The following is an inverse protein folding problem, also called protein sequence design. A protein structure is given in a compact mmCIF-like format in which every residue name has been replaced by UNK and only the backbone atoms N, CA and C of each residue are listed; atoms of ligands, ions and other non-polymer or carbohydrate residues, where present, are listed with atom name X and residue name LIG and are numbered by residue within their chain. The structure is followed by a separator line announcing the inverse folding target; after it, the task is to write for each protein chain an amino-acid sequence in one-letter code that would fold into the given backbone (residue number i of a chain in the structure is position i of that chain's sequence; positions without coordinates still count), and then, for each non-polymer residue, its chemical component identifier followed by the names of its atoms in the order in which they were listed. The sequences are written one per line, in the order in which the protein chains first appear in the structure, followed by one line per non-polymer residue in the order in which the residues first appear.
data_IF_620584478121
#
_entry.id   IF_620584478121
#
_cell.length_a   1.000
_cell.length_b   1.000
_cell.length_c   1.000
_cell.angle_alpha   90.00
_cell.angle_beta   90.00
_cell.angle_gamma   90.00
#
_symmetry.space_group_name_H-M   'P 1'
#
loop_
_entity.id
_entity.type
_entity.pdbx_description
1 polymer ?
#
# COMPACT_ATOMS: atom_id res chain seq x y z
N UNK A 1 -28.09 51.18 -19.01
CA UNK A 1 -26.62 50.52 -18.91
C UNK A 1 -26.97 49.24 -18.00
N UNK A 2 -28.37 49.00 -17.74
CA UNK A 2 -28.19 47.76 -16.66
C UNK A 2 -28.39 46.16 -17.69
N UNK A 3 -28.58 46.02 -18.97
CA UNK A 3 -28.34 44.69 -19.94
C UNK A 3 -26.66 44.36 -19.92
N UNK A 4 -26.03 45.36 -19.80
CA UNK A 4 -24.12 44.89 -19.43
C UNK A 4 -23.84 44.17 -18.41
N UNK A 5 -24.60 44.82 -17.30
CA UNK A 5 -24.51 44.04 -15.78
C UNK A 5 -25.12 42.87 -15.63
N UNK A 6 -26.57 43.14 -16.33
CA UNK A 6 -27.11 41.62 -16.33
C UNK A 6 -26.35 40.20 -17.42
N UNK A 7 -25.45 40.44 -18.24
CA UNK A 7 -25.16 39.55 -18.99
C UNK A 7 -23.60 39.28 -18.83
N UNK A 8 -22.49 40.33 -17.57
CA UNK A 8 -21.55 40.11 -17.24
C UNK A 8 -21.61 39.29 -15.75
N UNK A 9 -23.02 39.38 -14.74
CA UNK A 9 -23.55 38.41 -13.54
C UNK A 9 -23.79 37.49 -14.12
N UNK A 10 -24.84 36.99 -14.96
CA UNK A 10 -24.72 35.77 -15.54
C UNK A 10 -23.42 34.52 -16.11
N UNK A 11 -22.46 35.54 -16.39
CA UNK A 11 -21.31 35.23 -17.04
C UNK A 11 -20.11 34.24 -15.73
N UNK A 12 -20.15 35.08 -15.07
CA UNK A 12 -19.54 34.87 -13.79
C UNK A 12 -20.39 34.15 -12.92
N UNK A 13 -21.24 33.92 -13.19
CA UNK A 13 -22.44 32.93 -11.96
C UNK A 13 -22.02 31.41 -12.88
N UNK A 14 -21.81 31.64 -14.04
CA UNK A 14 -21.58 30.24 -14.67
C UNK A 14 -20.13 29.77 -14.34
N UNK A 15 -19.22 30.58 -14.78
CA UNK A 15 -17.86 30.13 -14.85
C UNK A 15 -17.38 29.62 -13.14
N UNK A 16 -18.00 30.33 -12.20
CA UNK A 16 -18.24 29.76 -10.65
C UNK A 16 -18.93 28.73 -10.59
N UNK A 17 -20.14 28.55 -11.33
CA UNK A 17 -20.39 26.77 -11.47
C UNK A 17 -19.81 25.90 -11.64
N UNK A 18 -19.24 26.19 -13.25
CA UNK A 18 -17.88 25.21 -13.86
C UNK A 18 -16.62 25.28 -12.89
N UNK A 19 -15.92 25.82 -11.91
CA UNK A 19 -14.77 25.45 -11.27
C UNK A 19 -15.56 24.67 -9.51
N UNK A 20 -16.71 25.12 -9.28
CA UNK A 20 -16.98 23.99 -8.76
C UNK A 20 -17.61 22.56 -8.84
N UNK A 21 -18.19 22.85 -10.13
CA UNK A 21 -18.42 21.26 -10.59
C UNK A 21 -17.43 20.57 -10.59
N UNK A 22 -16.28 21.23 -11.34
CA UNK A 22 -14.87 20.18 -11.34
C UNK A 22 -14.03 20.21 -10.83
N UNK A 23 -13.87 20.76 -9.17
CA UNK A 23 -13.34 20.77 -8.26
C UNK A 23 -13.93 19.54 -7.46
N UNK A 24 -15.11 19.77 -7.47
CA UNK A 24 -15.46 18.09 -6.57
C UNK A 24 -15.82 16.97 -7.20
N UNK A 25 -16.27 16.92 -8.80
CA UNK A 25 -15.28 15.75 -9.93
C UNK A 25 -13.56 15.15 -9.53
N UNK A 26 -13.32 16.44 -9.72
CA UNK A 26 -11.72 16.32 -9.55
C UNK A 26 -11.35 15.73 -7.57
N UNK A 27 -11.66 16.11 -6.93
CA UNK A 27 -11.86 15.02 -5.29
C UNK A 27 -12.26 14.26 -5.54
N UNK A 28 -13.89 13.74 -5.79
CA UNK A 28 -14.10 12.44 -5.95
C UNK A 28 -13.37 11.26 -7.11
N UNK A 29 -12.51 11.57 -7.90
CA UNK A 29 -11.72 11.12 -8.79
C UNK A 29 -10.63 10.79 -7.85
N UNK A 30 -9.85 11.80 -6.99
CA UNK A 30 -8.71 11.68 -6.00
C UNK A 30 -9.11 10.61 -4.96
N UNK A 31 -9.93 10.71 -4.33
CA UNK A 31 -10.31 9.75 -3.49
C UNK A 31 -10.31 8.39 -3.84
N UNK A 32 -11.29 7.83 -5.03
CA UNK A 32 -11.47 6.63 -5.56
C UNK A 32 -9.91 6.76 -5.80
N UNK A 33 -8.76 7.31 -6.51
CA UNK A 33 -7.41 6.64 -6.70
C UNK A 33 -6.94 6.22 -5.58
N UNK A 34 -7.13 7.38 -4.63
CA UNK A 34 -6.58 7.03 -3.03
C UNK A 34 -6.96 5.85 -2.33
N UNK A 35 -8.60 5.07 -2.67
CA UNK A 35 -9.07 4.31 -1.83
C UNK A 35 -8.42 3.04 -3.26
N UNK A 36 -8.11 2.87 -4.27
CA UNK A 36 -7.15 2.05 -5.17
C UNK A 36 -5.76 2.01 -4.75
N UNK A 37 -5.48 2.69 -4.09
CA UNK A 37 -3.87 2.78 -3.69
C UNK A 37 -3.86 1.38 -2.49
N UNK A 38 -4.41 2.22 -1.17
CA UNK A 38 -4.78 1.55 -0.33
C UNK A 38 -5.00 -0.03 -0.32
N UNK A 39 -6.33 -0.37 -1.13
CA UNK A 39 -6.52 -1.75 -1.65
C UNK A 39 -4.86 -2.40 -2.51
N UNK A 40 -4.41 -1.89 -3.06
CA UNK A 40 -3.20 -2.16 -4.33
C UNK A 40 -2.21 -2.40 -3.62
N UNK A 41 -1.70 -1.34 -2.22
CA UNK A 41 -0.45 -1.55 -1.02
C UNK A 41 -1.19 -3.33 -0.49
N UNK A 42 -1.79 -3.23 -0.06
CA UNK A 42 -2.43 -3.90 1.16
C UNK A 42 -2.34 -5.51 0.30
N UNK A 43 -2.86 -5.83 -1.02
CA UNK A 43 -3.01 -7.31 -1.80
C UNK A 43 -1.56 -7.12 -2.38
N UNK A 44 -0.89 -6.11 -2.61
CA UNK A 44 0.57 -6.61 -2.82
C UNK A 44 1.47 -6.60 -1.76
N UNK A 45 1.56 -6.70 -0.99
CA UNK A 45 1.80 -6.78 0.41
C UNK A 45 1.55 -8.28 1.22
N UNK A 46 0.30 -8.72 1.15
CA UNK A 46 0.21 -10.02 1.26
C UNK A 46 0.52 -11.13 0.48
N UNK A 47 0.57 -10.55 -0.69
CA UNK A 47 0.99 -11.24 -1.83
C UNK A 47 2.71 -11.63 -1.26
N UNK A 48 3.43 -10.72 -1.58
CA UNK A 48 4.33 -10.75 -0.94
C UNK A 48 4.89 -11.55 0.23
N UNK A 49 4.30 -11.62 1.39
CA UNK A 49 4.69 -11.96 2.71
C UNK A 49 4.31 -13.47 2.41
N UNK A 50 2.96 -13.84 1.41
CA UNK A 50 2.43 -15.20 1.47
C UNK A 50 3.89 -16.24 0.45
N UNK A 51 3.86 -14.87 -0.84
CA UNK A 51 5.22 -14.93 -1.38
C UNK A 51 6.79 -15.97 -0.22
N UNK A 52 7.02 -14.99 0.86
CA UNK A 52 7.89 -15.06 1.62
C UNK A 52 8.05 -16.27 2.07
N UNK A 53 6.78 -16.95 2.68
CA UNK A 53 6.13 -17.85 3.69
C UNK A 53 6.60 -19.36 2.49
N UNK A 54 6.14 -19.24 1.72
CA UNK A 54 5.82 -20.44 0.46
C UNK A 54 7.51 -20.88 0.12
N UNK A 55 8.31 -19.90 -0.05
CA UNK A 55 9.92 -19.66 0.04
C UNK A 55 10.18 -20.61 1.25
N UNK A 56 9.86 -19.52 2.46
CA UNK A 56 10.18 -20.82 3.85
C UNK A 56 10.04 -22.02 3.99
N UNK A 57 8.71 -22.13 3.43
CA UNK A 57 7.87 -23.47 3.39
C UNK A 57 8.74 -24.76 2.20
N UNK A 58 9.79 -24.07 1.50
CA UNK A 58 10.58 -24.65 0.17
C UNK A 58 9.90 -25.27 -1.09
N UNK A 59 8.74 -24.57 -0.81
CA UNK A 59 7.32 -24.79 -1.87
C UNK A 59 7.73 -23.95 -3.49
N UNK A 60 8.83 -22.94 -3.12
CA UNK A 60 9.24 -22.25 -4.63
C UNK A 60 11.01 -22.35 -4.45
N UNK A 61 11.30 -22.49 -5.73
CA UNK A 61 13.02 -23.42 -5.76
C UNK A 61 13.63 -22.21 -5.63
N UNK A 62 14.46 -21.95 -4.86
CA UNK A 62 15.93 -21.46 -4.76
C UNK A 62 17.08 -22.00 -5.98
N UNK A 63 16.75 -21.39 -7.29
CA UNK A 63 18.37 -22.08 -8.30
C UNK A 63 19.55 -21.73 -7.66
N UNK A 64 20.11 -20.78 -7.07
CA UNK A 64 20.77 -20.22 -6.43
C UNK A 64 21.05 -19.29 -4.78
N UNK A 65 21.89 -19.72 -4.74
CA UNK A 65 22.12 -19.45 -2.66
C UNK A 65 22.75 -17.75 -3.04
N UNK A 66 21.40 -17.41 -2.44
CA UNK A 66 21.55 -15.54 -2.26
C UNK A 66 20.62 -15.27 -3.18
N UNK A 67 20.55 -15.44 -4.55
CA UNK A 67 19.53 -15.11 -5.49
C UNK A 67 18.46 -15.13 -5.11
N UNK A 68 17.07 -14.32 -5.21
CA UNK A 68 15.94 -13.98 -5.22
C UNK A 68 15.07 -14.85 -6.24
N UNK A 69 14.61 -15.63 -5.97
CA UNK A 69 13.28 -16.62 -7.24
C UNK A 69 12.52 -15.18 -7.57
N UNK A 70 12.63 -15.05 -9.20
CA UNK A 70 11.85 -14.14 -9.47
C UNK A 70 10.54 -13.80 -9.10
N UNK A 71 9.92 -14.66 -9.05
CA UNK A 71 8.37 -14.27 -8.43
C UNK A 71 8.66 -13.75 -7.03
N UNK A 72 9.71 -14.11 -6.07
CA UNK A 72 9.53 -13.27 -4.98
C UNK A 72 10.66 -12.19 -5.50
N UNK A 73 11.20 -11.34 -6.14
CA UNK A 73 11.73 -10.25 -6.30
C UNK A 73 10.79 -9.48 -6.69
N UNK A 74 9.57 -9.87 -7.68
CA UNK A 74 8.67 -8.97 -8.72
C UNK A 74 7.33 -8.89 -7.33
N UNK A 75 7.39 -10.00 -6.47
CA UNK A 75 6.06 -9.31 -5.57
C UNK A 75 7.02 -8.76 -4.18
N UNK A 76 7.76 -8.47 -3.82
CA UNK A 76 8.60 -7.68 -3.07
C UNK A 76 8.17 -6.11 -3.68
N UNK A 77 8.81 -6.09 -4.87
CA UNK A 77 8.96 -4.61 -5.38
C UNK A 77 7.41 -4.48 -6.13
N UNK A 78 6.40 -4.94 -5.98
CA UNK A 78 5.28 -4.60 -6.62
C UNK A 78 4.75 -4.25 -5.13
N UNK A 79 4.91 -4.63 -4.09
CA UNK A 79 4.85 -4.14 -2.52
C UNK A 79 5.37 -3.25 -2.38
N UNK A 80 6.59 -3.11 -2.41
CA UNK A 80 7.06 -1.68 -2.03
C UNK A 80 7.09 -0.82 -2.78
N UNK A 81 6.66 -0.61 -3.81
CA UNK A 81 5.89 0.55 -5.05
C UNK A 81 4.61 0.78 -4.77
N UNK A 82 3.73 -0.06 -4.57
CA UNK A 82 2.10 0.16 -4.04
C UNK A 82 2.10 0.78 -2.91
N UNK A 83 2.96 0.49 -1.34
CA UNK A 83 3.40 0.91 -0.07
C UNK A 83 4.07 2.52 -0.12
N UNK A 84 5.23 2.83 -1.34
CA UNK A 84 5.14 3.95 -1.49
C UNK A 84 4.14 4.89 -2.07
N UNK A 85 3.75 4.62 -3.30
CA UNK A 85 2.43 5.67 -3.35
C UNK A 85 1.69 5.26 -2.48
N UNK A 86 1.70 4.54 -1.77
CA UNK A 86 0.39 4.89 -0.62
C UNK A 86 0.96 5.83 0.58
N UNK A 87 1.95 6.02 0.59
CA UNK A 87 2.70 7.30 1.17
C UNK A 87 2.80 8.65 0.60
N UNK A 88 3.18 9.05 -0.66
CA UNK A 88 3.05 9.82 -1.39
C UNK A 88 1.25 10.33 -0.82
N UNK A 89 0.13 9.51 -1.42
CA UNK A 89 -0.91 10.01 -1.57
C UNK A 89 -1.29 10.00 0.05
N UNK A 90 -0.94 9.72 0.97
CA UNK A 90 -1.21 9.55 2.84
C UNK A 90 -0.27 9.81 3.55
N UNK A 91 0.93 11.08 3.18
CA UNK A 91 1.53 11.43 4.16
C UNK A 91 1.81 10.86 5.88
N UNK A 92 0.40 11.27 5.96
CA UNK A 92 0.36 10.57 7.93
C UNK A 92 0.28 9.18 8.24
N UNK A 93 0.71 8.24 6.93
CA UNK A 93 1.13 6.77 7.40
C UNK A 93 2.35 6.43 6.93
N UNK A 94 3.46 7.62 6.53
CA UNK A 94 4.73 7.48 6.17
C UNK A 94 5.52 6.55 6.92
N UNK A 95 5.56 6.68 8.33
CA UNK A 95 6.22 5.91 9.46
C UNK A 95 5.57 4.55 9.03
N UNK A 96 4.80 4.13 9.40
CA UNK A 96 3.78 2.92 9.40
C UNK A 96 4.36 1.81 7.98
N UNK A 97 4.34 2.99 7.12
CA UNK A 97 4.71 2.48 5.55
C UNK A 97 6.01 2.13 5.49
N UNK A 98 7.05 2.85 6.15
CA UNK A 98 8.61 2.13 6.25
C UNK A 98 8.48 1.23 7.31
N UNK A 99 7.85 0.73 8.16
CA UNK A 99 7.78 -0.09 9.03
C UNK A 99 7.62 -1.10 7.97
N UNK A 100 6.03 -1.21 7.63
CA UNK A 100 5.74 -2.36 6.99
C UNK A 100 7.18 -2.54 5.32
N UNK A 101 7.51 -2.20 5.01
CA UNK A 101 9.11 -2.35 4.01
C UNK A 101 9.96 -2.99 4.60
N UNK A 102 10.34 -2.38 5.76
CA UNK A 102 11.29 -3.45 6.64
C UNK A 102 11.11 -4.40 7.13
N UNK A 103 10.10 -4.67 7.64
CA UNK A 103 9.29 -6.19 8.08
C UNK A 103 9.12 -6.90 7.12
N UNK A 104 8.98 -6.74 5.79
CA UNK A 104 9.08 -7.59 4.53
C UNK A 104 10.08 -7.84 4.21
N UNK A 105 10.97 -6.89 4.09
CA UNK A 105 12.82 -7.37 3.57
C UNK A 105 13.12 -7.91 5.19
N UNK A 106 12.37 -7.74 6.68
CA UNK A 106 13.31 -8.57 7.69
C UNK A 106 13.19 -10.03 7.47
N UNK A 107 11.83 -9.95 6.96
CA UNK A 107 10.99 -11.27 6.85
C UNK A 107 11.77 -12.25 5.69
N UNK A 108 11.71 -11.62 4.59
CA UNK A 108 12.57 -12.42 3.29
C UNK A 108 13.54 -12.81 3.73
N UNK A 109 14.98 -11.66 4.20
CA UNK A 109 16.26 -12.44 4.91
C UNK A 109 16.12 -13.19 5.85
N UNK A 110 14.58 -13.63 6.85
CA UNK A 110 14.88 -15.03 7.40
C UNK A 110 14.65 -16.11 6.71
N UNK A 111 13.63 -15.69 6.07
CA UNK A 111 13.01 -17.20 5.16
C UNK A 111 14.21 -17.61 4.20
N UNK A 112 15.32 -16.31 3.99
CA UNK A 112 16.73 -17.37 3.38
C UNK A 112 17.55 -18.05 4.46
N UNK A 113 17.38 -17.72 5.64
CA UNK A 113 18.19 -18.18 6.60
C UNK A 113 17.19 -19.44 6.89
N UNK A 114 16.02 -19.62 6.66
CA UNK A 114 15.48 -20.98 7.15
C UNK A 114 15.65 -22.15 6.17
N UNK A 115 15.81 -21.75 5.07
CA UNK A 115 16.11 -22.44 3.95
C UNK A 115 17.34 -23.55 4.63
N UNK A 116 18.59 -23.43 4.94
CA UNK A 116 19.46 -23.79 5.14
C UNK A 116 19.14 -25.29 6.11
N UNK A 117 17.51 -25.21 6.85
CA UNK A 117 17.81 -25.87 8.04
C UNK A 117 16.55 -27.47 7.50
N UNK A 118 16.55 -28.18 7.96
CA UNK A 118 15.35 -29.46 7.86
C UNK A 118 13.93 -29.34 7.91
N UNK A 119 13.67 -28.34 9.35
CA UNK A 119 12.55 -27.95 9.74
C UNK A 119 12.23 -26.33 9.56
N UNK A 120 12.48 -26.23 8.40
CA UNK A 120 12.47 -24.83 7.61
C UNK A 120 11.23 -24.32 7.75
N UNK A 121 10.02 -24.46 7.34
CA UNK A 121 8.66 -24.33 7.45
C UNK A 121 8.39 -23.69 9.02
N UNK A 122 8.68 -25.02 9.55
CA UNK A 122 8.45 -24.74 11.16
C UNK A 122 9.04 -24.14 12.18
N UNK A 123 10.74 -23.88 12.03
CA UNK A 123 10.92 -22.56 12.20
C UNK A 123 10.98 -21.52 12.00
N UNK A 124 10.62 -21.19 10.74
CA UNK A 124 10.37 -19.66 10.44
C UNK A 124 9.11 -19.04 11.00
N UNK A 125 8.02 -20.01 11.22
CA UNK A 125 6.85 -19.56 11.95
C UNK A 125 6.82 -19.56 13.57
N UNK A 126 7.53 -20.39 13.78
CA UNK A 126 7.92 -19.93 15.37
C UNK A 126 8.48 -19.04 15.89
N UNK A 127 9.41 -18.69 14.83
CA UNK A 127 10.31 -17.70 15.36
C UNK A 127 10.50 -16.64 14.38
N UNK A 128 8.41 -16.21 14.02
CA UNK A 128 8.62 -15.13 13.03
C UNK A 128 7.89 -13.88 14.14
N UNK A 129 9.39 -12.98 13.83
CA UNK A 129 9.13 -11.28 14.55
C UNK A 129 9.46 -10.11 13.22
N UNK A 130 8.66 -9.42 13.18
CA UNK A 130 7.19 -9.23 14.33
C UNK A 130 6.34 -10.27 13.83
N UNK A 131 5.25 -10.60 14.68
CA UNK A 131 3.97 -11.34 14.83
C UNK A 131 3.03 -11.37 13.97
N UNK A 132 2.55 -12.07 12.89
CA UNK A 132 1.49 -11.57 12.21
C UNK A 132 0.59 -11.02 12.57
N UNK A 133 0.02 -10.76 14.29
CA UNK A 133 -1.00 -10.20 15.09
C UNK A 133 -0.42 -8.85 14.94
N UNK A 134 0.93 -8.28 14.83
CA UNK A 134 1.69 -6.75 15.08
C UNK A 134 1.70 -6.40 13.77
N UNK A 135 1.76 -7.29 12.54
CA UNK A 135 1.52 -6.52 11.00
C UNK A 135 0.12 -6.17 10.87
N UNK A 136 -0.83 -7.31 10.82
CA UNK A 136 -2.34 -6.46 11.13
C UNK A 136 -2.33 -5.20 11.81
N UNK A 137 -2.13 -5.06 13.42
CA UNK A 137 -2.06 -3.95 13.93
C UNK A 137 -1.63 -2.91 13.05
N UNK A 138 -0.59 -2.85 12.45
CA UNK A 138 0.29 -1.73 11.55
C UNK A 138 -0.77 -1.39 10.54
N UNK A 139 -1.30 -2.30 9.44
CA UNK A 139 -2.39 -2.40 8.40
C UNK A 139 -3.44 -1.68 8.70
N UNK A 140 -4.34 -2.09 10.30
CA UNK A 140 -5.56 -1.54 10.72
C UNK A 140 -5.13 -0.32 11.01
N UNK A 141 -3.83 0.43 11.42
CA UNK A 141 -3.71 1.90 11.54
C UNK A 141 -3.49 2.55 10.42
N UNK A 142 -3.05 2.31 9.11
CA UNK A 142 -2.73 2.66 8.37
C UNK A 142 -4.38 2.86 7.29
N UNK A 143 -4.95 1.71 7.40
CA UNK A 143 -6.37 1.91 7.06
C UNK A 143 -7.24 2.63 7.52
N UNK A 144 -7.38 3.03 9.11
CA UNK A 144 -7.83 4.00 10.12
C UNK A 144 -7.44 5.43 9.44
N UNK A 145 -6.21 5.43 9.41
CA UNK A 145 -5.60 7.08 8.96
C UNK A 145 -6.14 7.45 7.64
N UNK A 146 -6.28 6.29 7.07
CA UNK A 146 -6.33 6.28 5.37
C UNK A 146 -7.86 6.84 5.24
N UNK A 147 -8.68 6.38 5.96
CA UNK A 147 -10.13 6.32 5.95
C UNK A 147 -10.38 8.26 6.80
N UNK A 148 -9.56 8.11 7.83
CA UNK A 148 -10.20 9.78 8.27
C UNK A 148 -9.63 10.62 7.88
N UNK A 149 -8.59 10.73 6.06
CA UNK A 149 -8.39 11.21 5.65
C UNK A 149 -9.03 11.72 4.24
N UNK A 150 -9.99 10.96 4.07
CA UNK A 150 -10.74 11.10 2.96
C UNK A 150 -12.30 11.17 3.60
N UNK A 151 -12.37 11.75 4.80
CA UNK A 151 -13.68 11.72 5.75
C UNK A 151 -14.41 10.67 5.50
N UNK A 152 -14.17 9.04 5.60
CA UNK A 152 -14.52 8.10 5.59
C UNK A 152 -14.71 8.21 7.30
N UNK A 153 -16.05 7.51 8.05
CA UNK A 153 -16.05 7.63 9.45
C UNK A 153 -16.42 5.98 9.91
#
# INVERSE_FOLDING_TARGET
MDIIIGALISIIGTMVFNVWISSREESKRWDADRLKALTNARIDLLRALGNIEAMAAKQIRVISAGARPLIIDKAVDEAWYSLEELSVLFPVVENDIQNLQQLMIKRLDFAFTCLKRKDSHAFFKANLEPSEESILKIQQRVLRRCQESVGIK
#
